data_IF_196752347073
#
_entry.id   IF_196752347073
#
_cell.length_a   1.000
_cell.length_b   1.000
_cell.length_c   1.000
_cell.angle_alpha   90.00
_cell.angle_beta   90.00
_cell.angle_gamma   90.00
#
_symmetry.space_group_name_H-M   'P 1'
#
loop_
_entity.id
_entity.type
_entity.pdbx_description
1 polymer ?
#
# COMPACT_ATOMS: atom_id res chain seq x y z
N UNK A 1 9.77 0.74 -2.30
CA UNK A 1 8.84 0.76 -1.76
C UNK A 1 8.92 2.00 -0.25
N UNK A 2 8.01 2.74 0.08
CA UNK A 2 8.11 3.91 1.41
C UNK A 2 8.49 2.63 2.51
N UNK A 3 8.43 1.35 2.81
CA UNK A 3 9.09 0.74 4.00
C UNK A 3 10.47 0.87 3.67
N UNK A 4 11.55 0.80 2.86
CA UNK A 4 12.70 1.00 3.20
C UNK A 4 13.17 2.11 3.77
N UNK A 5 12.76 3.26 2.99
CA UNK A 5 12.79 4.50 3.49
C UNK A 5 12.09 4.93 5.62
N UNK A 6 11.82 3.90 5.83
CA UNK A 6 11.22 4.08 6.93
C UNK A 6 12.56 3.33 8.23
N UNK A 7 12.80 2.53 7.39
CA UNK A 7 14.18 1.66 8.17
C UNK A 7 15.56 2.56 8.16
N UNK A 8 16.17 2.74 6.99
CA UNK A 8 17.13 3.50 7.26
C UNK A 8 17.21 4.33 7.76
N UNK A 9 16.09 5.85 8.13
CA UNK A 9 16.66 6.43 9.66
C UNK A 9 16.69 6.11 10.72
N UNK A 10 15.92 5.07 10.88
CA UNK A 10 16.04 4.29 12.08
C UNK A 10 17.49 3.08 12.19
N UNK A 11 18.58 3.01 11.59
CA UNK A 11 19.13 2.07 11.47
C UNK A 11 18.73 0.25 11.45
N UNK A 12 17.53 0.05 11.25
CA UNK A 12 16.85 -0.93 11.19
C UNK A 12 17.42 -1.89 9.61
N UNK A 13 17.63 -2.75 9.84
CA UNK A 13 18.62 -3.83 8.59
C UNK A 13 16.87 -4.69 8.13
N UNK A 14 16.74 -5.28 6.91
CA UNK A 14 14.96 -5.50 6.82
C UNK A 14 15.22 -6.81 7.37
N UNK A 15 16.43 -7.62 8.14
CA UNK A 15 16.54 -9.16 8.93
C UNK A 15 16.24 -8.79 10.33
N UNK A 16 16.24 -7.53 10.64
CA UNK A 16 15.86 -7.24 12.24
C UNK A 16 14.31 -6.90 11.85
N UNK A 17 14.25 -5.96 10.90
CA UNK A 17 12.73 -6.06 11.10
C UNK A 17 12.22 -7.49 10.40
N UNK A 18 12.49 -7.59 9.70
CA UNK A 18 11.65 -9.82 9.73
C UNK A 18 11.68 -10.51 11.05
N UNK A 19 12.68 -10.65 11.65
CA UNK A 19 12.51 -10.64 12.90
C UNK A 19 11.99 -10.40 13.97
N UNK A 20 11.44 -9.20 13.81
CA UNK A 20 10.51 -8.25 15.24
C UNK A 20 9.48 -8.51 15.08
N UNK A 21 9.06 -8.67 13.61
CA UNK A 21 7.40 -9.10 13.26
C UNK A 21 7.22 -10.33 12.80
N UNK A 22 8.23 -11.02 13.09
CA UNK A 22 7.88 -12.76 13.52
C UNK A 22 7.25 -12.91 11.60
N UNK A 23 7.93 -12.70 10.34
CA UNK A 23 7.98 -12.66 9.15
C UNK A 23 9.63 -13.55 8.65
N UNK A 24 9.47 -14.46 7.86
CA UNK A 24 10.74 -14.67 6.78
C UNK A 24 11.42 -13.27 6.13
N UNK A 25 12.35 -13.28 6.39
CA UNK A 25 13.22 -12.62 5.96
C UNK A 25 13.17 -12.05 4.27
N UNK A 26 12.66 -13.00 3.61
CA UNK A 26 12.38 -13.24 2.23
C UNK A 26 10.79 -12.11 1.58
N UNK A 27 10.05 -12.35 2.95
CA UNK A 27 8.99 -11.47 2.78
C UNK A 27 9.57 -10.34 2.83
N UNK A 28 9.86 -9.57 4.07
CA UNK A 28 10.56 -8.37 3.69
C UNK A 28 11.25 -7.39 2.31
N UNK A 29 12.13 -8.71 1.90
CA UNK A 29 13.20 -8.31 0.80
C UNK A 29 11.78 -7.65 -0.37
N UNK A 30 10.88 -8.83 -0.25
CA UNK A 30 10.12 -9.07 -1.86
C UNK A 30 8.87 -7.86 -1.37
N UNK A 31 9.10 -6.95 -0.39
CA UNK A 31 7.99 -5.81 -0.41
C UNK A 31 8.60 -4.77 -0.69
N UNK A 32 9.91 -4.58 0.02
CA UNK A 32 10.68 -3.55 -0.48
C UNK A 32 11.07 -3.25 -1.96
N UNK A 33 11.54 -4.78 -2.60
CA UNK A 33 11.34 -4.91 -4.15
C UNK A 33 10.49 -4.73 -5.23
N UNK A 34 9.19 -4.15 -4.57
CA UNK A 34 7.83 -4.62 -4.92
C UNK A 34 7.23 -5.56 -5.60
N UNK A 35 7.62 -6.97 -5.51
CA UNK A 35 7.07 -8.20 -5.72
C UNK A 35 6.25 -8.72 -4.73
N UNK A 36 6.01 -8.01 -3.64
CA UNK A 36 4.48 -8.65 -3.08
C UNK A 36 3.94 -7.50 -1.93
N UNK A 37 2.93 -7.31 -1.85
CA UNK A 37 2.13 -6.46 -1.32
C UNK A 37 1.56 -6.36 -0.09
N UNK A 38 1.31 -5.14 0.58
CA UNK A 38 1.78 -5.25 2.40
C UNK A 38 -0.15 -5.90 2.59
N UNK A 39 -0.06 -7.04 3.17
CA UNK A 39 -1.42 -7.39 3.66
C UNK A 39 -1.60 -7.09 4.98
N UNK A 40 -3.33 -7.08 5.33
CA UNK A 40 -3.57 -6.61 6.45
C UNK A 40 -2.64 -7.27 7.51
N UNK A 41 -2.22 -8.59 7.63
CA UNK A 41 -1.96 -8.98 8.71
C UNK A 41 -0.28 -8.03 8.70
N UNK A 42 0.85 -8.12 8.00
CA UNK A 42 1.77 -7.62 7.68
C UNK A 42 1.39 -5.98 8.31
N UNK A 43 0.29 -5.52 7.61
CA UNK A 43 0.20 -3.87 7.92
C UNK A 43 -0.03 -4.07 9.56
N UNK A 44 -0.59 -4.55 10.39
CA UNK A 44 -1.06 -5.29 11.92
C UNK A 44 0.68 -5.02 12.26
N UNK A 45 1.61 -6.05 11.88
CA UNK A 45 3.10 -6.21 12.54
C UNK A 45 4.20 -4.83 12.25
N UNK A 46 3.63 -4.66 11.00
CA UNK A 46 4.39 -3.27 11.40
C UNK A 46 4.43 -2.00 12.26
N UNK A 47 3.26 -2.02 12.08
CA UNK A 47 2.23 -1.18 13.15
C UNK A 47 2.71 -1.16 14.78
N UNK A 48 3.14 -2.47 14.96
CA UNK A 48 3.64 -2.72 16.19
C UNK A 48 5.01 -2.37 16.66
N UNK A 49 5.61 -2.81 15.48
CA UNK A 49 7.26 -2.68 15.41
C UNK A 49 7.77 -0.94 15.27
N UNK A 50 6.88 -0.81 14.77
CA UNK A 50 7.47 0.54 13.84
C UNK A 50 6.95 2.19 14.86
N UNK A 51 5.53 1.79 15.26
CA UNK A 51 4.68 2.67 15.73
C UNK A 51 3.96 3.59 15.25
N UNK A 52 3.66 3.09 13.66
CA UNK A 52 2.85 3.87 12.59
C UNK A 52 1.82 2.83 12.70
N UNK A 53 0.24 3.51 12.34
CA UNK A 53 -0.67 2.53 12.17
C UNK A 53 -0.85 2.13 10.90
N UNK A 54 -1.58 1.12 11.32
CA UNK A 54 -2.03 0.00 10.20
C UNK A 54 -2.89 0.31 9.14
N UNK A 55 -3.44 1.07 9.78
CA UNK A 55 -3.89 2.25 8.38
C UNK A 55 -2.94 2.80 6.98
N UNK A 56 -2.32 3.56 7.76
CA UNK A 56 -0.71 4.20 7.04
C UNK A 56 -0.28 2.99 6.29
N UNK A 57 0.08 1.33 6.80
CA UNK A 57 0.57 0.85 5.93
C UNK A 57 -0.38 0.06 4.58
N UNK A 58 -1.55 0.69 4.82
CA UNK A 58 -2.75 -0.14 3.73
C UNK A 58 -2.91 1.04 3.00
N UNK A 59 -2.96 1.92 3.26
CA UNK A 59 -2.87 3.15 2.79
C UNK A 59 -1.62 3.61 1.38
N UNK A 60 -0.63 3.27 2.19
CA UNK A 60 0.58 2.78 1.47
C UNK A 60 0.80 1.58 0.26
N UNK A 61 -0.20 0.66 0.64
CA UNK A 61 -0.27 -0.14 -1.06
C UNK A 61 -1.31 -0.18 -1.01
N UNK A 62 -2.26 0.82 -1.08
CA UNK A 62 -3.52 0.94 -1.44
C UNK A 62 -3.20 2.23 -3.05
N UNK A 63 -2.25 3.28 -2.58
CA UNK A 63 -1.50 4.03 -3.67
C UNK A 63 -0.86 3.78 -4.40
N UNK A 64 0.25 2.76 -4.31
CA UNK A 64 0.82 1.88 -4.92
C UNK A 64 0.23 1.28 -5.60
N UNK A 65 -0.81 0.45 -5.39
CA UNK A 65 -1.97 -0.53 -6.57
C UNK A 65 -2.90 0.18 -7.20
N UNK A 66 -3.31 1.57 -6.75
CA UNK A 66 -4.09 2.22 -7.61
C UNK A 66 -3.16 3.29 -8.30
N UNK A 67 -1.67 3.21 -8.56
CA UNK A 67 -0.85 4.37 -10.12
C UNK A 67 -0.59 3.26 -10.55
N UNK A 68 -0.16 2.02 -10.15
CA UNK A 68 -0.08 0.46 -10.80
C UNK A 68 -1.09 0.19 -12.03
N UNK A 69 -1.85 0.21 -11.18
CA UNK A 69 -3.74 -0.40 -12.28
C UNK A 69 -3.80 1.30 -12.74
N UNK A 70 -4.01 2.50 -12.62
CA UNK A 70 -4.10 3.35 -13.78
C UNK A 70 -3.18 3.29 -14.66
N UNK A 71 -1.96 2.81 -14.48
CA UNK A 71 -1.00 2.99 -15.83
C UNK A 71 -0.90 2.21 -16.45
N UNK A 72 -1.11 0.37 -16.41
CA UNK A 72 -2.20 -0.22 -16.89
C UNK A 72 -3.03 -0.59 -17.40
N UNK A 73 -4.26 0.21 -17.02
CA UNK A 73 -5.11 0.31 -18.03
C UNK A 73 -5.82 1.52 -18.43
N UNK A 74 -4.93 2.79 -18.31
CA UNK A 74 -5.37 3.96 -18.31
C UNK A 74 -6.08 4.32 -20.48
N UNK A 75 -5.75 3.03 -20.69
CA UNK A 75 -6.47 3.24 -22.63
C UNK A 75 -8.10 3.09 -21.91
N UNK A 76 -7.92 2.03 -21.16
CA UNK A 76 -9.51 1.68 -20.75
C UNK A 76 -10.32 2.61 -19.85
N UNK A 77 -9.66 3.20 -18.99
CA UNK A 77 -10.07 4.21 -17.76
C UNK A 77 -10.70 5.32 -18.45
N UNK A 78 -9.77 5.63 -19.64
CA UNK A 78 -10.38 7.26 -20.47
C UNK A 78 -11.55 6.38 -21.47
N UNK A 79 -11.61 5.97 -21.79
CA UNK A 79 -12.85 4.91 -22.60
C UNK A 79 -14.20 5.18 -21.86
N UNK A 80 -14.29 5.33 -20.09
CA UNK A 80 -14.85 4.86 -19.59
C UNK A 80 -15.72 6.01 -19.21
N UNK A 81 -17.39 6.31 -19.54
CA UNK A 81 -17.94 7.66 -19.75
C UNK A 81 -19.12 7.34 -18.43
N UNK A 82 -19.34 8.30 -17.38
CA UNK A 82 -19.96 8.87 -16.17
C UNK A 82 -21.50 8.10 -16.82
N UNK A 83 -21.87 7.52 -15.75
CA UNK A 83 -23.26 6.90 -16.46
C UNK A 83 -24.09 8.53 -16.48
N UNK A 84 -24.04 9.11 -15.41
CA UNK A 84 -25.01 10.26 -14.84
C UNK A 84 -24.29 11.51 -14.86
N UNK A 85 -24.51 12.82 -15.49
CA UNK A 85 -23.58 13.76 -15.44
C UNK A 85 -24.40 14.38 -14.02
N UNK A 86 -25.35 13.99 -13.25
CA UNK A 86 -25.90 14.50 -12.36
C UNK A 86 -25.05 13.98 -10.16
N UNK A 87 -24.03 13.29 -10.66
CA UNK A 87 -23.12 13.14 -9.66
C UNK A 87 -22.02 13.51 -10.40
N UNK A 88 -21.31 14.52 -9.25
CA UNK A 88 -20.11 15.17 -9.04
C UNK A 88 -19.17 14.01 -8.76
N UNK A 89 -17.95 14.43 -9.34
CA UNK A 89 -17.02 13.32 -9.30
C UNK A 89 -16.83 12.59 -7.53
N UNK A 90 -16.92 13.25 -7.06
CA UNK A 90 -17.32 13.03 -5.34
C UNK A 90 -16.99 11.66 -4.78
N UNK A 91 -17.92 12.55 -4.85
CA UNK A 91 -17.72 12.24 -4.59
C UNK A 91 -17.46 10.81 -4.18
N UNK A 92 -18.00 10.33 -3.93
CA UNK A 92 -17.66 9.23 -4.06
C UNK A 92 -18.20 8.53 -3.74
N UNK A 93 -18.65 8.80 -3.63
CA UNK A 93 -18.81 8.13 -2.91
C UNK A 93 -19.67 7.70 -2.58
N UNK A 94 -20.10 7.99 -2.20
CA UNK A 94 -20.35 7.80 -2.03
C UNK A 94 -21.03 7.16 -1.93
N UNK A 95 -21.49 7.25 -2.27
CA UNK A 95 -21.71 6.30 -2.18
C UNK A 95 -22.15 5.61 -2.37
N UNK A 96 -21.75 5.19 -2.36
CA UNK A 96 -21.54 4.31 -1.58
C UNK A 96 -21.82 4.13 -1.57
N UNK A 97 -22.20 4.19 -1.65
CA UNK A 97 -22.13 3.73 -0.83
C UNK A 97 -21.69 2.89 -0.75
#
# INVERSE_FOLDING_TARGET
MLLEEFLKPMGITQRELADAIKVPYQRINEIINGKRGITPSTALRLAKALGVSSDFWMNVQLRWDLFFAEQSESETLNAIRPLSMAYPATNGIEAQH
#
